data_IF_676405807793
#
_entry.id   IF_676405807793
#
_cell.length_a   1.000
_cell.length_b   1.000
_cell.length_c   1.000
_cell.angle_alpha   90.00
_cell.angle_beta   90.00
_cell.angle_gamma   90.00
#
_symmetry.space_group_name_H-M   'P 1'
#
loop_
_entity.id
_entity.type
_entity.pdbx_description
1 polymer ?
#
# COMPACT_ATOMS: atom_id res chain seq x y z
N UNK A 1 19.40 96.13 88.34
CA UNK A 1 19.00 95.01 86.92
C UNK A 1 18.37 94.07 88.09
N UNK A 2 17.41 94.57 87.42
CA UNK A 2 16.41 93.13 87.58
C UNK A 2 16.62 91.98 86.24
N UNK A 3 15.94 90.77 86.29
CA UNK A 3 16.84 89.98 85.18
C UNK A 3 15.23 90.09 84.04
N UNK A 4 15.56 90.15 83.19
CA UNK A 4 14.85 90.86 81.82
C UNK A 4 13.96 89.70 81.63
N UNK A 5 12.78 89.26 81.87
CA UNK A 5 11.76 88.33 81.80
C UNK A 5 11.03 88.51 80.23
N UNK A 6 11.27 89.58 79.77
CA UNK A 6 11.26 89.72 78.18
C UNK A 6 12.64 88.82 77.47
N UNK A 7 13.49 88.84 78.37
CA UNK A 7 14.94 88.08 76.82
C UNK A 7 14.90 86.57 77.44
N UNK A 8 13.82 85.77 78.26
CA UNK A 8 13.52 84.36 78.31
C UNK A 8 12.77 83.29 77.99
N UNK A 9 11.77 84.92 77.55
CA UNK A 9 10.05 84.03 76.85
C UNK A 9 10.45 83.77 75.71
N UNK A 10 11.34 84.81 75.29
CA UNK A 10 11.50 84.77 73.57
C UNK A 10 12.62 83.81 73.40
N UNK A 11 13.99 83.81 74.21
CA UNK A 11 14.66 82.55 73.64
C UNK A 11 14.01 81.29 73.92
N UNK A 12 12.63 81.06 75.27
CA UNK A 12 11.60 79.88 75.22
C UNK A 12 11.15 79.53 74.03
N UNK A 13 10.35 80.84 73.16
CA UNK A 13 9.85 80.60 72.41
C UNK A 13 10.30 80.51 70.49
N UNK A 14 11.54 80.80 70.70
CA UNK A 14 12.59 80.74 69.68
C UNK A 14 13.22 79.32 69.59
N UNK A 15 12.99 78.61 70.92
CA UNK A 15 13.08 76.91 70.66
C UNK A 15 12.26 76.32 70.73
N UNK A 16 11.27 76.52 70.72
CA UNK A 16 10.05 76.09 70.68
C UNK A 16 9.75 75.89 68.87
N UNK A 17 10.10 77.53 68.14
CA UNK A 17 9.94 77.26 67.06
C UNK A 17 11.08 76.75 66.06
N UNK A 18 12.13 76.50 66.80
CA UNK A 18 13.44 75.83 65.70
C UNK A 18 12.95 74.07 66.54
N UNK A 19 11.97 74.03 67.23
CA UNK A 19 12.11 72.26 67.65
C UNK A 19 10.25 72.06 66.23
N UNK A 20 9.58 73.01 66.40
CA UNK A 20 8.84 72.81 65.48
C UNK A 20 8.80 72.95 63.95
N UNK A 21 10.45 73.37 63.93
CA UNK A 21 10.67 73.00 62.35
C UNK A 21 11.47 72.32 62.14
N UNK A 22 12.18 71.47 63.15
CA UNK A 22 12.43 70.09 63.59
C UNK A 22 11.73 69.22 62.82
N UNK A 23 10.41 69.00 63.90
CA UNK A 23 9.11 67.90 63.83
C UNK A 23 8.84 68.57 62.05
N UNK A 24 8.61 69.61 61.74
CA UNK A 24 8.16 69.23 60.10
C UNK A 24 9.43 68.83 59.40
N UNK A 25 10.56 69.14 59.43
CA UNK A 25 11.59 68.39 58.77
C UNK A 25 11.53 67.33 58.16
N UNK A 26 11.44 66.57 60.01
CA UNK A 26 11.23 65.12 60.17
C UNK A 26 10.21 64.63 59.60
N UNK A 27 9.00 65.15 59.44
CA UNK A 27 7.79 64.85 58.66
C UNK A 27 7.83 65.06 57.26
N UNK A 28 8.41 65.84 56.44
CA UNK A 28 8.78 66.13 55.27
C UNK A 28 9.76 64.75 54.60
N UNK A 29 10.57 64.80 55.19
CA UNK A 29 11.94 63.47 54.86
C UNK A 29 10.98 62.49 55.18
N UNK A 30 10.00 62.26 55.60
CA UNK A 30 9.01 60.96 56.09
C UNK A 30 7.88 60.66 55.17
N UNK A 31 7.42 61.91 54.35
CA UNK A 31 6.42 61.38 53.57
C UNK A 31 7.58 62.04 52.28
N UNK A 32 8.27 62.47 51.86
CA UNK A 32 9.38 61.68 50.85
C UNK A 32 9.65 60.38 50.86
N UNK A 33 9.98 59.66 52.27
CA UNK A 33 9.97 58.20 51.68
C UNK A 33 9.03 57.17 52.06
N UNK A 34 7.92 57.44 51.94
CA UNK A 34 7.15 57.49 51.80
C UNK A 34 6.55 56.95 50.07
N UNK A 35 6.62 58.47 49.65
CA UNK A 35 6.83 58.31 48.05
C UNK A 35 7.56 57.86 47.02
N UNK A 36 8.50 57.60 47.75
CA UNK A 36 9.97 56.74 47.41
C UNK A 36 9.29 55.21 47.38
N UNK A 37 8.97 54.49 48.44
CA UNK A 37 8.63 52.96 48.72
C UNK A 37 6.43 52.83 47.62
N UNK A 38 6.22 53.68 47.81
CA UNK A 38 4.92 53.86 46.60
C UNK A 38 5.52 53.78 45.25
N UNK A 39 6.64 54.11 45.06
CA UNK A 39 7.07 54.83 43.45
C UNK A 39 7.96 52.82 43.40
N UNK A 40 8.58 52.71 44.20
CA UNK A 40 9.25 51.16 43.89
C UNK A 40 8.42 50.02 44.11
N UNK A 41 7.59 50.21 44.91
CA UNK A 41 6.23 49.18 44.90
C UNK A 41 5.21 48.80 43.58
N UNK A 42 5.49 50.68 42.81
CA UNK A 42 4.46 50.83 41.93
C UNK A 42 5.70 49.97 39.78
N UNK A 43 6.94 50.28 39.91
CA UNK A 43 8.09 50.06 39.59
C UNK A 43 7.64 48.14 39.38
N UNK A 44 7.80 47.96 40.83
CA UNK A 44 8.01 45.76 40.94
C UNK A 44 6.58 45.91 40.15
N UNK A 45 5.91 46.62 40.47
CA UNK A 45 4.33 46.23 39.50
C UNK A 45 4.18 46.13 38.19
N UNK A 46 5.00 47.56 37.81
CA UNK A 46 5.08 47.17 35.98
C UNK A 46 5.83 46.18 35.68
N UNK A 47 6.86 45.50 36.69
CA UNK A 47 8.08 44.83 35.69
C UNK A 47 6.80 43.31 36.09
N UNK A 48 5.97 43.38 37.09
CA UNK A 48 5.42 42.11 37.70
C UNK A 48 4.31 42.03 36.02
N UNK A 49 3.85 43.12 35.64
CA UNK A 49 2.49 43.38 34.02
C UNK A 49 2.81 42.95 33.33
N UNK A 50 4.50 43.80 32.74
CA UNK A 50 5.24 43.13 31.68
C UNK A 50 5.73 41.23 31.63
N UNK A 51 5.67 41.04 32.91
CA UNK A 51 6.27 39.39 32.55
C UNK A 51 4.95 38.77 32.37
N UNK A 52 3.93 38.81 32.97
CA UNK A 52 2.53 38.36 33.06
C UNK A 52 1.95 38.34 31.49
N UNK A 53 2.44 39.70 31.02
CA UNK A 53 1.96 39.81 29.38
C UNK A 53 3.03 38.73 28.32
N UNK A 54 4.23 38.45 28.98
CA UNK A 54 5.33 37.64 28.40
C UNK A 54 4.79 36.42 27.99
N UNK A 55 4.74 35.82 29.71
CA UNK A 55 3.89 34.48 29.59
C UNK A 55 2.86 34.18 28.83
N UNK A 56 1.54 35.17 28.68
CA UNK A 56 0.67 35.38 28.07
C UNK A 56 1.06 34.99 26.17
N UNK A 57 2.04 35.43 26.29
CA UNK A 57 2.48 35.74 24.69
C UNK A 57 3.44 34.56 24.50
N UNK A 58 4.21 33.67 25.20
CA UNK A 58 4.71 32.45 25.10
C UNK A 58 3.40 31.40 25.29
N UNK A 59 2.63 31.36 25.97
CA UNK A 59 1.16 30.29 26.38
C UNK A 59 0.90 30.13 24.69
N UNK A 60 0.66 31.72 24.10
CA UNK A 60 -0.25 32.21 22.49
C UNK A 60 0.48 31.29 21.72
N UNK A 61 2.15 31.72 21.43
CA UNK A 61 2.44 30.85 20.52
C UNK A 61 2.72 29.54 20.75
N UNK A 62 2.95 28.75 22.04
CA UNK A 62 2.67 27.28 22.03
C UNK A 62 1.55 26.70 21.51
N UNK A 63 0.58 27.61 21.76
CA UNK A 63 -1.03 27.18 21.20
C UNK A 63 -0.88 27.49 19.74
N UNK A 64 -0.33 28.26 19.15
CA UNK A 64 -0.27 28.06 17.71
C UNK A 64 0.41 27.18 16.79
N UNK A 65 1.87 26.83 17.53
CA UNK A 65 2.45 25.79 17.21
C UNK A 65 1.60 24.26 17.22
N UNK A 66 1.14 24.21 18.47
CA UNK A 66 -0.26 23.22 18.88
C UNK A 66 -1.22 23.42 17.68
N UNK A 67 -1.73 23.88 17.47
CA UNK A 67 -2.75 23.89 16.05
C UNK A 67 -1.91 23.72 14.95
N UNK A 68 -1.08 24.67 14.66
CA UNK A 68 -0.26 23.87 13.43
C UNK A 68 0.00 21.80 13.33
N UNK A 69 0.39 21.90 14.23
CA UNK A 69 0.87 20.71 14.37
C UNK A 69 -0.76 19.36 14.46
N UNK A 70 -1.27 20.31 15.55
CA UNK A 70 -2.97 19.19 14.78
C UNK A 70 -3.67 19.32 13.75
N UNK A 71 -2.94 20.64 12.54
CA UNK A 71 -3.80 20.96 11.55
C UNK A 71 -2.68 19.92 10.51
N UNK A 72 -1.54 19.66 10.92
CA UNK A 72 -0.25 18.85 10.27
C UNK A 72 -0.95 17.22 10.55
N UNK A 73 -0.88 16.92 11.37
CA UNK A 73 -1.68 15.45 11.80
C UNK A 73 -3.06 15.49 11.33
N UNK A 74 -3.91 16.12 11.28
CA UNK A 74 -5.34 16.24 10.67
C UNK A 74 -4.90 16.04 9.21
N UNK A 75 -3.61 16.82 8.57
CA UNK A 75 -3.53 16.30 6.85
C UNK A 75 -3.03 15.06 6.84
N UNK A 76 -2.41 14.48 7.68
CA UNK A 76 -1.75 12.96 7.52
C UNK A 76 -2.89 11.87 8.03
N UNK A 77 -3.57 12.20 8.94
CA UNK A 77 -4.58 11.58 9.18
C UNK A 77 -5.91 11.51 7.85
N UNK A 78 -5.79 12.63 7.37
CA UNK A 78 -6.79 12.85 5.76
C UNK A 78 -5.65 12.08 4.48
N UNK A 79 -4.30 12.38 4.85
CA UNK A 79 -3.83 11.24 4.04
C UNK A 79 -4.37 9.57 4.12
N UNK A 80 -3.74 9.21 5.36
CA UNK A 80 -4.44 7.74 5.60
C UNK A 80 -6.06 7.63 4.99
N UNK A 81 -6.74 8.36 5.24
CA UNK A 81 -8.24 8.38 5.33
C UNK A 81 -9.04 8.70 3.63
N UNK A 82 -8.24 9.80 3.19
CA UNK A 82 -8.60 10.72 1.85
C UNK A 82 -7.92 9.55 0.48
N UNK A 83 -7.91 7.93 0.69
CA UNK A 83 -7.38 7.36 -0.27
C UNK A 83 -7.73 5.78 -0.18
N UNK A 84 -8.83 5.84 1.01
CA UNK A 84 -9.00 5.00 0.92
C UNK A 84 -10.62 3.64 0.10
N UNK A 85 -9.87 4.00 -1.40
CA UNK A 85 -9.99 3.38 -2.23
C UNK A 85 -8.38 2.50 -2.65
N UNK A 86 -8.21 1.66 -0.90
CA UNK A 86 -8.13 0.13 -0.68
C UNK A 86 -8.51 -0.87 -1.46
N UNK A 87 -8.77 -0.49 -2.95
CA UNK A 87 -9.02 -1.66 -3.81
C UNK A 87 -8.17 -3.19 -3.89
N UNK A 88 -8.63 -3.94 -2.83
CA UNK A 88 -7.54 -4.80 -2.93
C UNK A 88 -8.32 -5.76 -4.10
N UNK A 89 -7.14 -6.65 -4.70
CA UNK A 89 -7.55 -7.31 -5.98
C UNK A 89 -6.11 -8.12 -6.12
N UNK A 90 -6.25 -9.44 -7.10
CA UNK A 90 -5.15 -10.76 -6.85
C UNK A 90 -4.13 -10.01 -8.05
N UNK A 91 -2.80 -9.64 -7.21
CA UNK A 91 -1.92 -8.86 -7.78
C UNK A 91 -2.53 -7.42 -7.99
N UNK A 92 -2.86 -7.09 -7.24
CA UNK A 92 -3.58 -5.73 -7.44
C UNK A 92 -3.03 -4.57 -7.98
N UNK A 93 -2.57 -4.10 -9.36
CA UNK A 93 -2.49 -3.32 -10.00
C UNK A 93 -2.70 -1.86 -9.93
N UNK A 94 -2.06 -1.08 -8.49
CA UNK A 94 -2.54 0.05 -8.35
C UNK A 94 -1.44 0.72 -9.50
N UNK A 95 -1.60 1.50 -10.60
CA UNK A 95 -1.07 2.12 -11.40
C UNK A 95 -1.21 3.95 -10.75
N UNK A 96 0.00 4.31 -10.99
CA UNK A 96 -0.20 5.98 -10.85
C UNK A 96 0.38 6.51 -11.41
N UNK A 97 0.08 7.04 -12.64
CA UNK A 97 0.08 8.14 -13.51
C UNK A 97 1.11 9.59 -12.90
N UNK A 98 2.29 9.75 -12.98
CA UNK A 98 2.72 10.54 -12.30
C UNK A 98 3.50 11.65 -13.71
N UNK A 99 3.90 13.00 -13.51
CA UNK A 99 4.26 13.44 -14.50
C UNK A 99 5.67 13.42 -14.70
N UNK A 100 6.60 13.18 -13.88
CA UNK A 100 7.93 12.73 -13.49
C UNK A 100 8.38 11.88 -12.27
N UNK A 101 9.69 11.23 -12.00
CA UNK A 101 9.85 10.73 -10.86
C UNK A 101 10.04 11.63 -9.70
N UNK A 102 9.31 11.48 -8.91
CA UNK A 102 10.03 12.73 -7.67
C UNK A 102 11.48 12.21 -7.27
N UNK A 103 12.15 12.90 -6.76
CA UNK A 103 13.54 12.67 -5.51
C UNK A 103 12.69 11.83 -4.26
N UNK A 104 14.27 11.34 -3.77
CA UNK A 104 14.07 10.59 -2.26
C UNK A 104 12.88 12.30 -1.50
N UNK A 105 11.93 11.53 -0.51
CA UNK A 105 11.67 12.34 -0.18
C UNK A 105 10.41 13.39 -0.41
N UNK A 106 10.48 13.34 -1.83
CA UNK A 106 9.67 14.62 -2.06
C UNK A 106 7.79 13.93 -2.60
N UNK A 107 7.47 14.91 -1.41
CA UNK A 107 5.55 14.87 -2.14
C UNK A 107 5.46 15.18 -3.33
N UNK A 108 4.74 13.74 -4.07
CA UNK A 108 4.34 14.26 -5.57
C UNK A 108 3.17 14.01 -6.05
N UNK A 109 1.55 14.84 -6.20
CA UNK A 109 0.46 14.09 -6.45
C UNK A 109 0.61 13.50 -8.26
N UNK A 110 -0.26 12.60 -7.99
CA UNK A 110 -0.84 10.90 -9.26
C UNK A 110 -1.30 12.12 -10.53
N UNK A 111 -1.19 12.20 -11.64
CA UNK A 111 -1.92 12.79 -12.52
C UNK A 111 -3.60 11.93 -12.87
N UNK A 112 -3.70 10.87 -12.54
CA UNK A 112 -4.53 9.71 -12.52
C UNK A 112 -4.06 8.55 -11.70
N UNK A 113 -4.86 7.86 -10.78
CA UNK A 113 -4.86 6.58 -10.12
C UNK A 113 -5.66 5.61 -10.72
N UNK A 114 -5.40 4.42 -11.10
CA UNK A 114 -6.27 2.92 -11.80
C UNK A 114 -5.63 1.97 -11.36
N UNK A 115 -6.70 1.63 -11.03
CA UNK A 115 -6.34 -0.18 -9.82
C UNK A 115 -7.25 -1.26 -10.64
N UNK A 116 -6.56 -2.06 -10.66
CA UNK A 116 -7.16 -3.66 -11.77
C UNK A 116 -6.25 -4.89 -11.19
N UNK A 117 -6.96 -5.60 -11.31
CA UNK A 117 -6.75 -7.27 -11.17
C UNK A 117 -5.03 -7.31 -11.88
N UNK A 118 -4.31 -7.88 -11.42
CA UNK A 118 -2.99 -8.56 -12.42
C UNK A 118 -2.42 -9.79 -12.38
N UNK A 119 -1.26 -10.11 -12.21
CA UNK A 119 -0.42 -11.53 -12.47
C UNK A 119 -0.65 -12.09 -13.59
N UNK A 120 0.40 -13.12 -14.06
CA UNK A 120 0.43 -13.45 -15.77
C UNK A 120 -0.54 -14.24 -15.49
N UNK A 121 -0.87 -14.88 -14.83
CA UNK A 121 -2.04 -16.51 -14.76
C UNK A 121 -3.00 -15.50 -15.17
N UNK A 122 -3.94 -14.56 -14.26
CA UNK A 122 -5.18 -14.03 -14.14
C UNK A 122 -5.13 -13.11 -15.39
N UNK A 123 -4.03 -12.63 -15.71
CA UNK A 123 -4.02 -11.68 -16.98
C UNK A 123 -4.58 -12.40 -17.84
N UNK A 124 -3.79 -14.09 -18.65
CA UNK A 124 -3.61 -14.76 -19.07
C UNK A 124 -5.07 -15.60 -19.39
N UNK A 125 -5.88 -16.20 -18.22
CA UNK A 125 -7.18 -16.38 -18.33
C UNK A 125 -8.13 -15.09 -18.77
N UNK A 126 -7.93 -13.84 -18.45
CA UNK A 126 -8.92 -12.93 -19.84
C UNK A 126 -9.00 -12.91 -20.69
N UNK A 127 -7.22 -12.96 -21.34
CA UNK A 127 -7.12 -13.07 -22.81
C UNK A 127 -7.65 -14.56 -23.32
N UNK A 128 -7.88 -15.73 -22.90
CA UNK A 128 -7.78 -16.85 -23.10
C UNK A 128 -9.75 -16.63 -23.06
N UNK A 129 -10.19 -16.01 -22.19
CA UNK A 129 -11.62 -15.90 -22.07
C UNK A 129 -12.27 -15.16 -22.72
N UNK A 130 -11.43 -13.93 -24.26
CA UNK A 130 -11.61 -13.52 -25.34
C UNK A 130 -11.95 -14.33 -26.41
N UNK A 131 -10.34 -16.08 -25.97
CA UNK A 131 -10.59 -16.48 -27.68
C UNK A 131 -11.37 -17.65 -27.20
N UNK A 132 -12.02 -18.31 -26.14
CA UNK A 132 -12.42 -19.54 -25.59
C UNK A 132 -14.03 -19.23 -26.35
N UNK A 133 -14.59 -20.08 -27.15
CA UNK A 133 -16.23 -19.71 -27.71
C UNK A 133 -17.00 -21.20 -26.89
N UNK A 134 -18.11 -21.03 -26.53
CA UNK A 134 -18.86 -21.85 -25.87
C UNK A 134 -18.62 -23.41 -26.45
N UNK A 135 -18.44 -23.45 -27.31
CA UNK A 135 -18.28 -24.68 -28.04
C UNK A 135 -16.38 -25.62 -28.27
N UNK A 136 -16.03 -24.88 -27.67
CA UNK A 136 -14.54 -25.56 -27.38
C UNK A 136 -14.23 -26.23 -26.31
N UNK A 137 -15.39 -26.62 -25.01
CA UNK A 137 -15.29 -27.57 -24.47
C UNK A 137 -14.15 -26.98 -23.19
N UNK A 138 -13.45 -26.30 -23.34
CA UNK A 138 -12.48 -26.19 -21.96
C UNK A 138 -12.73 -24.83 -21.00
N UNK A 139 -13.06 -25.46 -19.99
CA UNK A 139 -13.53 -24.91 -18.61
C UNK A 139 -12.17 -24.18 -18.11
N UNK A 140 -11.59 -23.10 -18.27
CA UNK A 140 -10.95 -22.75 -17.18
C UNK A 140 -10.93 -22.48 -15.72
N UNK A 141 -9.64 -22.65 -15.24
CA UNK A 141 -9.57 -22.50 -13.65
C UNK A 141 -8.46 -21.71 -13.33
N UNK A 142 -8.72 -21.09 -12.32
CA UNK A 142 -7.08 -20.39 -11.53
C UNK A 142 -7.29 -20.90 -10.56
N UNK A 143 -5.93 -21.40 -10.11
CA UNK A 143 -5.51 -21.68 -8.85
C UNK A 143 -4.62 -20.39 -8.09
N UNK A 144 -4.77 -20.40 -7.44
CA UNK A 144 -3.92 -19.04 -6.70
C UNK A 144 -4.38 -19.03 -5.23
N UNK A 145 -3.10 -18.54 -4.32
CA UNK A 145 -3.69 -17.91 -3.15
C UNK A 145 -4.23 -16.95 -3.20
N UNK A 146 -5.68 -17.00 -2.10
CA UNK A 146 -6.35 -15.82 -2.23
C UNK A 146 -6.63 -15.29 -1.03
N UNK A 147 -7.13 -14.15 -0.44
CA UNK A 147 -7.32 -13.95 1.13
C UNK A 147 -9.00 -14.64 1.15
N UNK A 148 -9.78 -14.39 2.49
CA UNK A 148 -10.58 -14.73 2.70
C UNK A 148 -11.82 -15.15 1.85
N UNK A 149 -12.48 -16.37 1.66
CA UNK A 149 -13.60 -15.78 0.55
C UNK A 149 -14.17 -14.67 0.54
N UNK A 150 -14.80 -14.47 1.38
CA UNK A 150 -15.70 -13.18 2.30
C UNK A 150 -15.11 -12.16 1.93
N UNK A 151 -13.60 -11.44 1.86
CA UNK A 151 -13.28 -10.56 1.85
C UNK A 151 -13.28 -9.77 0.21
N UNK A 152 -13.24 -8.41 0.34
CA UNK A 152 -13.50 -6.90 -0.97
C UNK A 152 -12.36 -7.87 -1.70
N UNK A 153 -11.13 -8.32 -1.06
CA UNK A 153 -10.56 -8.60 -2.25
C UNK A 153 -10.94 -9.67 -2.82
N UNK A 154 -11.01 -10.87 -2.45
CA UNK A 154 -11.63 -12.22 -3.50
C UNK A 154 -12.80 -11.47 -3.67
N UNK A 155 -13.75 -10.89 -3.67
CA UNK A 155 -14.94 -10.62 -4.52
C UNK A 155 -14.51 -9.84 -5.68
N UNK A 156 -13.38 -8.76 -5.95
CA UNK A 156 -13.04 -7.55 -6.59
C UNK A 156 -12.25 -8.39 -7.57
N UNK A 157 -11.79 -10.00 -7.07
CA UNK A 157 -10.98 -10.84 -8.18
C UNK A 157 -12.08 -11.61 -9.09
N UNK A 158 -13.34 -11.91 -8.28
CA UNK A 158 -13.65 -12.43 -8.89
C UNK A 158 -14.63 -12.27 -10.04
N UNK A 159 -15.16 -11.15 -9.80
CA UNK A 159 -16.14 -10.04 -10.60
C UNK A 159 -15.46 -9.56 -11.78
N UNK A 160 -13.68 -9.42 -11.91
CA UNK A 160 -12.88 -9.00 -12.69
C UNK A 160 -12.75 -10.52 -13.76
N UNK A 161 -13.48 -11.48 -13.57
CA UNK A 161 -12.79 -12.69 -14.42
C UNK A 161 -14.04 -13.12 -14.79
N UNK A 162 -15.15 -13.35 -13.78
CA UNK A 162 -16.83 -14.06 -14.39
C UNK A 162 -17.89 -13.29 -14.86
N UNK A 163 -17.44 -12.09 -15.33
CA UNK A 163 -18.33 -11.29 -15.94
C UNK A 163 -17.57 -10.98 -17.59
N UNK A 164 -17.23 -11.88 -18.04
CA UNK A 164 -16.91 -11.57 -19.54
C UNK A 164 -18.02 -11.11 -20.52
N UNK A 165 -18.75 -9.88 -20.12
CA UNK A 165 -19.60 -9.19 -21.11
C UNK A 165 -20.68 -8.61 -19.82
N UNK A 166 -20.61 -7.42 -19.02
CA UNK A 166 -21.84 -7.03 -18.37
C UNK A 166 -21.87 -5.60 -18.63
N UNK A 167 -21.13 -5.02 -19.95
CA UNK A 167 -20.68 -3.99 -20.68
C UNK A 167 -22.53 -3.68 -21.62
N UNK A 168 -23.61 -3.60 -21.21
CA UNK A 168 -24.37 -3.74 -21.86
C UNK A 168 -26.04 -3.42 -21.42
N UNK A 169 -26.24 -3.71 -20.32
CA UNK A 169 -28.07 -2.80 -19.63
C UNK A 169 -27.37 -2.77 -18.00
N UNK A 170 -27.71 -1.56 -17.79
CA UNK A 170 -28.12 -0.74 -16.69
C UNK A 170 -29.36 -0.23 -16.60
N UNK A 171 -30.31 -0.90 -15.89
CA UNK A 171 -31.57 -0.12 -15.81
C UNK A 171 -32.81 -1.18 -16.13
N UNK A 172 -33.05 -1.19 -15.36
CA UNK A 172 -34.76 -2.83 -15.00
C UNK A 172 -35.03 -3.39 -13.60
N UNK A 173 -35.21 -2.47 -12.61
CA UNK A 173 -35.69 -3.10 -11.02
C UNK A 173 -37.18 -3.88 -11.97
N UNK A 174 -37.30 -5.06 -11.65
CA UNK A 174 -38.54 -6.13 -11.42
C UNK A 174 -38.30 -7.46 -11.59
N UNK A 175 -39.30 -7.84 -10.68
CA UNK A 175 -39.02 -9.68 -10.75
C UNK A 175 -40.34 -9.94 -11.56
N UNK A 176 -39.64 -10.72 -12.55
CA UNK A 176 -40.78 -11.56 -14.14
C UNK A 176 -39.83 -12.15 -14.33
N UNK A 177 -41.51 -13.66 -13.97
CA UNK A 177 -41.09 -14.89 -14.26
C UNK A 177 -41.32 -14.96 -16.01
N UNK A 178 -40.07 -15.46 -17.15
CA UNK A 178 -40.62 -15.28 -18.27
C UNK A 178 -39.32 -15.89 -19.05
N UNK A 179 -39.61 -16.75 -19.92
CA UNK A 179 -38.72 -17.26 -20.56
C UNK A 179 -38.61 -16.60 -22.51
N UNK A 180 -38.03 -15.96 -22.43
CA UNK A 180 -37.14 -15.61 -23.91
C UNK A 180 -35.71 -15.92 -24.06
N UNK A 181 -35.17 -16.62 -25.31
CA UNK A 181 -33.98 -16.74 -25.74
C UNK A 181 -33.12 -15.89 -26.53
N UNK A 182 -32.72 -15.14 -26.41
CA UNK A 182 -31.58 -13.75 -27.23
C UNK A 182 -30.33 -14.36 -26.69
N UNK A 183 -29.57 -14.22 -27.70
CA UNK A 183 -28.50 -15.15 -28.40
C UNK A 183 -27.11 -14.73 -27.81
N UNK A 184 -27.46 -14.25 -26.41
CA UNK A 184 -26.24 -13.72 -26.06
C UNK A 184 -24.81 -14.24 -25.51
N UNK A 185 -24.14 -14.65 -26.31
CA UNK A 185 -22.93 -15.45 -26.56
C UNK A 185 -22.05 -15.00 -25.26
N UNK A 186 -22.00 -15.67 -24.46
CA UNK A 186 -21.29 -15.78 -23.00
C UNK A 186 -19.84 -16.69 -22.92
N UNK A 187 -18.62 -16.13 -23.14
CA UNK A 187 -17.63 -17.17 -22.25
C UNK A 187 -17.82 -17.79 -21.72
N UNK A 188 -16.75 -19.46 -21.53
CA UNK A 188 -17.18 -19.87 -20.07
C UNK A 188 -16.51 -19.03 -18.71
N UNK A 189 -16.84 -19.16 -17.94
CA UNK A 189 -16.33 -18.10 -17.16
C UNK A 189 -15.11 -19.10 -16.32
N UNK A 190 -14.51 -18.12 -15.75
CA UNK A 190 -13.14 -19.05 -14.36
C UNK A 190 -13.83 -19.37 -13.34
N UNK A 191 -13.52 -20.88 -12.82
CA UNK A 191 -13.72 -21.15 -11.92
C UNK A 191 -12.86 -21.34 -11.00
N UNK A 192 -13.43 -20.63 -9.88
CA UNK A 192 -12.63 -20.28 -8.63
C UNK A 192 -12.89 -21.48 -7.42
N UNK A 193 -13.23 -22.61 -7.92
CA UNK A 193 -13.09 -23.75 -6.87
C UNK A 193 -11.78 -24.64 -6.34
N UNK A 194 -10.61 -24.29 -7.05
CA UNK A 194 -9.62 -24.41 -6.96
C UNK A 194 -8.26 -23.71 -6.42
N UNK A 195 -8.85 -22.29 -6.11
CA UNK A 195 -8.12 -21.25 -5.49
C UNK A 195 -7.85 -21.65 -3.95
N UNK A 196 -7.17 -20.74 -3.48
CA UNK A 196 -6.55 -21.64 -1.85
C UNK A 196 -7.09 -19.93 -0.94
N UNK A 197 -7.86 -20.16 -0.29
CA UNK A 197 -8.21 -19.22 0.49
C UNK A 197 -7.70 -18.87 1.91
N UNK A 198 -7.12 -18.38 2.09
CA UNK A 198 -6.45 -17.76 3.17
C UNK A 198 -7.44 -16.76 4.37
N UNK A 199 -8.21 -17.83 4.92
CA UNK A 199 -9.38 -17.28 5.63
C UNK A 199 -9.40 -16.28 7.08
N UNK A 200 -7.43 -16.26 7.45
CA UNK A 200 -7.33 -15.34 8.47
C UNK A 200 -6.88 -13.59 7.51
N UNK A 201 -6.85 -13.81 6.06
CA UNK A 201 -6.08 -12.25 5.66
C UNK A 201 -7.07 -11.52 5.01
N UNK A 202 -7.58 -10.34 4.58
CA UNK A 202 -8.88 -9.65 3.71
C UNK A 202 -7.73 -8.90 2.92
N UNK A 203 -6.72 -9.00 2.70
CA UNK A 203 -5.44 -8.07 1.55
C UNK A 203 -5.13 -9.34 0.63
N UNK A 204 -4.51 -8.77 -0.69
CA UNK A 204 -4.63 -9.87 -1.36
C UNK A 204 -2.55 -9.01 -2.00
N UNK A 205 -2.46 -10.19 -2.60
CA UNK A 205 -1.04 -9.90 -3.01
C UNK A 205 -1.12 -8.27 -3.90
N UNK A 206 -0.12 -7.74 -3.71
CA UNK A 206 -0.49 -6.25 -4.48
C UNK A 206 0.82 -5.30 -5.09
N UNK A 207 0.78 -4.87 -6.15
CA UNK A 207 1.91 -4.51 -7.36
C UNK A 207 1.20 -2.62 -7.38
N UNK A 208 2.70 -2.15 -6.80
CA UNK A 208 2.25 -0.56 -7.00
C UNK A 208 3.11 -0.22 -8.30
N UNK A 209 2.39 0.53 -9.26
CA UNK A 209 2.92 0.52 -10.86
C UNK A 209 3.28 2.02 -10.93
N UNK A 210 4.26 2.97 -10.64
CA UNK A 210 4.61 4.12 -10.92
C UNK A 210 4.96 4.19 -12.03
N UNK A 211 3.87 5.18 -13.03
CA UNK A 211 4.55 5.42 -14.36
C UNK A 211 5.07 6.83 -14.66
N UNK A 212 5.63 7.34 -15.04
CA UNK A 212 6.28 8.71 -15.16
C UNK A 212 5.92 8.96 -17.22
N UNK A 213 4.79 10.13 -16.94
CA UNK A 213 4.34 10.63 -17.83
C UNK A 213 5.14 11.31 -19.06
N UNK A 214 6.30 11.67 -18.33
CA UNK A 214 7.36 12.58 -18.86
C UNK A 214 8.39 11.41 -20.38
N UNK A 215 8.64 10.45 -19.29
CA UNK A 215 9.46 9.40 -20.10
C UNK A 215 9.13 7.84 -20.74
N UNK A 216 7.53 7.99 -20.21
CA UNK A 216 6.65 6.65 -20.40
C UNK A 216 7.61 5.00 -20.01
N UNK A 217 8.34 5.35 -18.40
CA UNK A 217 8.37 4.42 -17.69
C UNK A 217 8.09 3.96 -16.81
N UNK A 218 8.21 2.52 -16.24
CA UNK A 218 7.17 2.84 -15.20
C UNK A 218 8.71 1.59 -14.09
N UNK A 219 7.84 1.98 -12.83
CA UNK A 219 8.55 1.50 -11.57
C UNK A 219 7.84 0.27 -11.02
N UNK A 220 7.78 -0.84 -10.99
CA UNK A 220 6.82 -2.01 -9.93
C UNK A 220 7.41 -1.93 -8.67
N UNK A 221 6.91 -1.77 -7.45
CA UNK A 221 7.02 -2.84 -6.12
C UNK A 221 6.04 -3.44 -6.26
N UNK A 222 6.15 -4.66 -5.84
CA UNK A 222 5.56 -6.07 -5.47
C UNK A 222 5.21 -5.93 -3.87
N UNK A 223 4.08 -6.18 -3.05
CA UNK A 223 4.01 -6.91 -1.45
C UNK A 223 3.09 -7.72 -1.59
N UNK A 224 3.38 -8.92 -0.81
CA UNK A 224 2.12 -9.85 -0.76
C UNK A 224 2.58 -10.57 0.87
N UNK A 225 1.75 -10.48 1.55
CA UNK A 225 2.03 -10.92 2.67
C UNK A 225 1.15 -12.37 2.74
N UNK A 226 0.19 -13.06 1.90
CA UNK A 226 -0.02 -14.04 1.39
C UNK A 226 0.63 -14.64 1.81
N UNK A 227 0.71 -16.50 2.34
CA UNK A 227 1.18 -17.66 2.55
C UNK A 227 1.30 -18.00 1.03
N UNK A 228 2.03 -18.09 0.11
CA UNK A 228 2.18 -19.06 -0.87
C UNK A 228 1.69 -20.67 -0.61
N UNK A 229 1.43 -20.77 -2.11
CA UNK A 229 0.64 -22.90 -2.10
C UNK A 229 1.94 -23.76 -1.66
N UNK A 230 1.38 -24.73 -0.60
CA UNK A 230 2.38 -25.86 -0.81
C UNK A 230 2.06 -26.95 -1.27
N UNK A 231 3.17 -27.74 -1.46
CA UNK A 231 2.69 -29.05 -2.80
C UNK A 231 1.75 -30.20 -2.34
N UNK A 232 1.42 -30.21 -1.00
CA UNK A 232 0.10 -30.78 -0.58
C UNK A 232 -0.99 -30.46 -0.97
N UNK A 233 -0.90 -28.45 -0.79
CA UNK A 233 -2.39 -28.12 -0.80
C UNK A 233 -2.97 -28.46 -2.52
N UNK A 234 -1.75 -28.60 -3.53
CA UNK A 234 -1.59 -28.48 -5.09
C UNK A 234 -1.87 -29.76 -4.72
N UNK A 235 -1.26 -30.77 -4.20
CA UNK A 235 -2.01 -32.00 -4.60
C UNK A 235 -3.64 -32.69 -4.31
N UNK A 236 -4.06 -31.63 -3.04
CA UNK A 236 -5.24 -32.24 -2.59
C UNK A 236 -6.44 -31.42 -3.88
N UNK A 237 -5.71 -30.32 -4.60
CA UNK A 237 -6.67 -29.96 -5.91
C UNK A 237 -6.23 -31.37 -7.70
N UNK A 238 -5.04 -31.83 -7.29
CA UNK A 238 -4.81 -32.60 -8.05
C UNK A 238 -5.87 -33.99 -8.33
N UNK A 239 -6.26 -34.39 -7.12
CA UNK A 239 -6.90 -35.49 -6.55
C UNK A 239 -8.45 -35.02 -7.08
N UNK A 240 -8.81 -33.62 -7.25
CA UNK A 240 -10.28 -33.64 -7.48
C UNK A 240 -10.44 -33.67 -9.62
N UNK A 241 -9.43 -34.24 -10.27
CA UNK A 241 -9.49 -34.75 -11.58
C UNK A 241 -9.48 -35.95 -11.94
N UNK A 242 -9.55 -36.60 -12.86
CA UNK A 242 -10.08 -37.88 -13.19
C UNK A 242 -8.57 -38.30 -14.14
N UNK A 243 -8.17 -39.42 -13.63
CA UNK A 243 -6.77 -39.66 -14.65
C UNK A 243 -6.79 -39.74 -15.87
N UNK A 244 -8.09 -39.84 -16.59
CA UNK A 244 -8.67 -40.09 -17.73
C UNK A 244 -9.36 -38.83 -18.31
N UNK A 245 -9.18 -37.50 -17.67
CA UNK A 245 -8.97 -36.30 -17.91
C UNK A 245 -7.67 -35.55 -18.38
N UNK A 246 -8.21 -35.38 -19.72
CA UNK A 246 -7.51 -34.49 -20.75
C UNK A 246 -7.35 -33.34 -19.61
N UNK A 247 -5.87 -32.60 -19.30
CA UNK A 247 -5.91 -31.56 -18.48
C UNK A 247 -4.52 -31.00 -19.09
N UNK A 248 -4.24 -29.74 -19.14
CA UNK A 248 -3.12 -28.48 -19.56
C UNK A 248 -2.83 -27.62 -18.43
N UNK A 249 -1.76 -27.76 -17.51
CA UNK A 249 -1.38 -27.07 -16.55
C UNK A 249 0.01 -26.00 -17.03
N UNK A 250 -0.57 -24.42 -16.62
CA UNK A 250 0.44 -23.30 -16.62
C UNK A 250 1.23 -23.05 -15.37
N UNK A 251 2.27 -22.50 -15.54
CA UNK A 251 3.09 -22.15 -14.58
C UNK A 251 3.81 -20.76 -14.71
N UNK A 252 3.45 -20.00 -14.20
CA UNK A 252 3.90 -18.52 -14.14
C UNK A 252 5.41 -19.29 -12.93
N UNK A 253 6.68 -17.93 -13.28
CA UNK A 253 7.51 -17.87 -12.32
C UNK A 253 7.84 -16.70 -11.91
N UNK A 254 7.01 -16.33 -10.21
CA UNK A 254 7.60 -15.04 -9.73
C UNK A 254 8.32 -15.03 -8.69
N UNK A 255 9.61 -15.55 -8.45
CA UNK A 255 10.40 -14.48 -7.68
C UNK A 255 10.34 -14.99 -6.29
N UNK A 256 10.16 -16.06 -5.84
CA UNK A 256 11.20 -16.50 -4.58
C UNK A 256 11.40 -18.33 -4.64
N UNK A 257 12.17 -19.16 -3.88
CA UNK A 257 12.53 -20.34 -4.21
C UNK A 257 13.32 -21.25 -3.53
N UNK A 258 12.86 -22.50 -2.91
CA UNK A 258 13.91 -23.82 -2.78
C UNK A 258 13.29 -25.54 -3.28
N UNK A 259 14.23 -26.28 -3.91
CA UNK A 259 13.50 -27.09 -5.37
C UNK A 259 13.30 -28.82 -4.79
N UNK A 260 12.83 -29.37 -5.75
CA UNK A 260 12.49 -29.76 -7.14
C UNK A 260 11.64 -30.91 -7.47
N UNK A 261 11.13 -31.57 -8.89
CA UNK A 261 11.59 -31.88 -9.98
C UNK A 261 10.70 -32.44 -11.76
N UNK A 262 11.14 -33.51 -12.24
CA UNK A 262 10.33 -34.17 -13.58
C UNK A 262 9.15 -33.99 -14.33
N UNK A 263 9.30 -34.18 -15.87
CA UNK A 263 8.57 -34.25 -17.04
C UNK A 263 7.46 -35.82 -17.40
N UNK A 264 6.58 -36.35 -18.20
CA UNK A 264 5.88 -34.93 -19.30
C UNK A 264 5.02 -36.19 -20.51
N UNK A 265 4.07 -35.09 -20.85
CA UNK A 265 2.57 -35.19 -21.70
C UNK A 265 1.87 -36.09 -21.96
N UNK A 266 0.77 -36.04 -22.63
CA UNK A 266 0.06 -34.97 -23.47
C UNK A 266 -1.61 -35.19 -23.73
N UNK A 267 -2.04 -33.85 -23.35
CA UNK A 267 -4.46 -34.19 -23.66
C UNK A 267 -4.71 -32.49 -22.94
N UNK A 268 -5.87 -32.15 -23.44
CA UNK A 268 -6.01 -30.66 -23.08
C UNK A 268 -7.31 -30.60 -22.14
N UNK A 269 -6.94 -29.37 -20.96
CA UNK A 269 -8.12 -28.27 -19.91
C UNK A 269 -7.15 -27.37 -19.56
N UNK A 270 -6.99 -26.24 -19.74
CA UNK A 270 -6.30 -25.11 -18.84
C UNK A 270 -6.52 -24.90 -17.45
N UNK A 271 -5.77 -24.82 -16.56
CA UNK A 271 -5.78 -24.39 -15.56
C UNK A 271 -4.22 -23.57 -15.39
N UNK A 272 -3.90 -22.47 -14.58
CA UNK A 272 -3.12 -21.65 -14.48
C UNK A 272 -2.85 -20.93 -12.73
N UNK A 273 -1.36 -21.64 -12.74
CA UNK A 273 -0.60 -21.01 -10.84
C UNK A 273 0.73 -21.49 -11.46
N UNK A 274 1.58 -20.15 -10.84
CA UNK A 274 3.09 -20.47 -9.97
C UNK A 274 3.77 -19.46 -9.78
N UNK A 275 4.84 -19.47 -8.42
CA UNK A 275 5.85 -18.42 -8.57
C UNK A 275 6.92 -18.66 -7.71
N UNK A 276 6.96 -19.88 -6.99
CA UNK A 276 8.75 -20.48 -6.46
C UNK A 276 8.44 -21.44 -7.49
N UNK A 277 9.58 -21.64 -8.14
CA UNK A 277 10.15 -22.31 -9.35
C UNK A 277 10.17 -23.98 -8.45
N UNK A 278 10.18 -24.04 -7.41
CA UNK A 278 10.27 -25.48 -6.89
C UNK A 278 8.75 -26.04 -6.22
N UNK A 279 8.28 -24.97 -5.46
CA UNK A 279 6.30 -25.72 -5.26
C UNK A 279 6.07 -25.83 -6.71
N UNK A 280 6.55 -25.20 -7.76
CA UNK A 280 6.23 -24.91 -9.07
C UNK A 280 6.39 -26.23 -9.52
N UNK A 281 7.68 -26.93 -9.78
CA UNK A 281 8.78 -28.20 -10.22
C UNK A 281 8.21 -29.49 -9.34
N UNK A 282 7.70 -29.32 -7.97
CA UNK A 282 7.33 -30.40 -7.33
C UNK A 282 5.49 -30.53 -7.74
N UNK A 283 5.41 -29.63 -7.94
CA UNK A 283 3.82 -29.57 -8.45
C UNK A 283 3.53 -29.97 -10.19
N UNK A 284 4.92 -29.83 -11.00
CA UNK A 284 5.18 -30.73 -12.02
C UNK A 284 5.00 -32.18 -12.00
N UNK A 285 6.16 -32.59 -10.86
CA UNK A 285 5.89 -33.90 -10.40
C UNK A 285 4.71 -34.43 -9.62
N UNK A 286 4.41 -33.94 -9.28
CA UNK A 286 2.63 -34.80 -9.18
C UNK A 286 1.41 -34.54 -10.17
N UNK A 287 1.82 -34.14 -10.82
CA UNK A 287 0.74 -33.87 -12.74
C UNK A 287 1.74 -35.31 -13.32
N UNK A 288 2.74 -35.72 -13.04
CA UNK A 288 3.51 -37.02 -14.19
C UNK A 288 3.18 -38.25 -13.17
N UNK A 289 3.37 -37.98 -12.23
CA UNK A 289 2.81 -39.13 -11.20
C UNK A 289 1.43 -39.61 -11.47
N UNK A 290 0.41 -38.72 -11.58
CA UNK A 290 -0.92 -38.25 -11.13
C UNK A 290 -2.24 -38.28 -12.37
N UNK A 291 -1.73 -37.36 -13.11
CA UNK A 291 -2.30 -37.06 -14.43
C UNK A 291 -1.58 -37.10 -15.65
N UNK A 292 -0.96 -38.41 -15.72
CA UNK A 292 -0.02 -38.56 -16.73
C UNK A 292 -0.08 -37.82 -17.99
N UNK A 293 -1.16 -38.07 -18.37
CA UNK A 293 -1.90 -37.34 -19.55
C UNK A 293 -1.62 -36.10 -19.90
N UNK A 294 -1.02 -35.01 -18.84
CA UNK A 294 -1.59 -33.26 -18.60
C UNK A 294 -0.38 -33.27 -19.62
N UNK A 295 -0.87 -32.17 -20.34
CA UNK A 295 0.48 -30.79 -20.68
C UNK A 295 0.98 -30.01 -19.80
N UNK A 296 1.95 -29.92 -19.82
CA UNK A 296 2.62 -28.47 -18.88
C UNK A 296 3.12 -27.57 -19.54
N UNK A 297 2.91 -26.43 -19.70
CA UNK A 297 3.49 -25.47 -20.09
C UNK A 297 4.18 -24.34 -18.83
N UNK A 298 5.57 -24.00 -19.00
CA UNK A 298 6.02 -22.88 -17.74
C UNK A 298 6.32 -21.30 -18.62
N UNK A 299 6.31 -20.35 -18.04
CA UNK A 299 7.11 -19.39 -18.14
C UNK A 299 8.02 -18.96 -17.32
N UNK A 300 9.04 -18.72 -18.18
CA UNK A 300 10.64 -18.44 -18.22
C UNK A 300 10.96 -16.39 -17.80
N UNK A 301 10.53 -15.87 -16.79
CA UNK A 301 10.72 -14.44 -17.06
C UNK A 301 11.68 -13.96 -16.26
N UNK A 302 12.43 -14.10 -15.45
CA UNK A 302 13.82 -13.09 -14.54
C UNK A 302 14.43 -14.47 -14.61
N UNK A 303 15.83 -13.75 -15.19
CA UNK A 303 17.36 -14.81 -15.15
C UNK A 303 17.99 -14.87 -13.76
N UNK A 304 18.64 -15.36 -13.25
CA UNK A 304 19.56 -15.95 -12.29
C UNK A 304 18.95 -16.72 -10.96
N UNK A 305 18.03 -17.29 -11.07
CA UNK A 305 17.01 -17.97 -10.47
C UNK A 305 17.99 -20.08 -11.07
N UNK A 306 18.32 -20.55 -9.91
CA UNK A 306 18.56 -21.95 -9.72
C UNK A 306 17.20 -22.65 -10.24
N UNK A 307 16.47 -24.21 -10.96
CA UNK A 307 15.37 -24.36 -10.58
C UNK A 307 14.91 -23.75 -12.22
N UNK A 308 15.09 -23.06 -12.38
CA UNK A 308 14.45 -22.43 -14.01
C UNK A 308 14.73 -23.15 -15.22
N UNK A 309 15.68 -23.63 -15.19
CA UNK A 309 15.79 -24.44 -16.45
C UNK A 309 15.70 -26.22 -16.13
N UNK A 310 15.21 -26.44 -14.75
CA UNK A 310 15.10 -27.96 -14.63
C UNK A 310 13.38 -27.74 -15.26
N UNK A 311 11.87 -26.70 -14.53
CA UNK A 311 11.26 -25.86 -14.88
C UNK A 311 11.30 -26.31 -16.59
N UNK A 312 12.32 -25.94 -17.38
CA UNK A 312 12.25 -25.79 -18.92
C UNK A 312 12.35 -26.91 -19.63
N UNK A 313 12.47 -27.69 -18.77
CA UNK A 313 13.21 -28.75 -19.40
C UNK A 313 12.43 -30.10 -19.02
N UNK A 314 11.33 -29.76 -17.94
CA UNK A 314 10.21 -30.92 -18.08
C UNK A 314 8.91 -30.11 -18.45
N UNK A 315 8.98 -29.07 -18.24
CA UNK A 315 7.55 -28.74 -19.49
C UNK A 315 7.41 -29.13 -20.97
N UNK A 316 7.16 -28.62 -21.87
CA UNK A 316 6.73 -28.91 -23.37
C UNK A 316 6.64 -27.96 -24.23
N UNK A 317 5.81 -26.93 -24.15
CA UNK A 317 5.77 -25.52 -24.07
C UNK A 317 7.09 -24.63 -23.27
N UNK A 318 7.43 -24.07 -23.15
CA UNK A 318 8.12 -23.13 -22.79
C UNK A 318 7.91 -21.75 -22.93
N UNK A 319 7.84 -20.80 -22.69
CA UNK A 319 7.53 -19.30 -22.36
C UNK A 319 8.56 -18.64 -22.22
N UNK A 320 9.94 -18.43 -22.90
CA UNK A 320 10.93 -17.90 -22.88
C UNK A 320 11.03 -16.00 -22.43
N UNK A 321 11.02 -15.32 -21.57
CA UNK A 321 11.21 -13.97 -22.05
C UNK A 321 12.17 -13.21 -22.60
N UNK A 322 11.75 -11.83 -23.23
CA UNK A 322 13.39 -11.18 -23.57
C UNK A 322 13.97 -10.98 -23.04
N UNK A 323 13.78 -10.65 -21.19
CA UNK A 323 15.00 -10.35 -20.43
C UNK A 323 15.66 -11.87 -20.15
N UNK A 324 15.11 -13.08 -19.95
CA UNK A 324 16.00 -14.32 -20.08
C UNK A 324 16.84 -14.05 -21.42
N UNK A 325 15.95 -14.35 -23.12
CA UNK A 325 17.02 -14.28 -23.79
C UNK A 325 17.92 -13.86 -23.90
N UNK A 326 18.00 -11.96 -23.52
CA UNK A 326 19.34 -10.98 -23.57
C UNK A 326 19.98 -11.22 -22.42
N UNK A 327 19.84 -11.78 -21.14
CA UNK A 327 20.62 -12.03 -20.35
C UNK A 327 21.56 -13.75 -21.01
N UNK A 328 20.81 -14.45 -21.31
CA UNK A 328 22.01 -15.75 -21.63
C UNK A 328 23.09 -15.09 -23.26
N UNK A 329 22.70 -13.92 -23.34
CA UNK A 329 23.48 -13.07 -24.84
C UNK A 329 22.57 -13.68 -26.20
N UNK A 330 21.35 -13.52 -26.11
CA UNK A 330 20.92 -13.98 -27.35
C UNK A 330 20.10 -12.80 -27.78
N UNK A 331 20.82 -12.21 -29.28
CA UNK A 331 20.58 -10.70 -29.82
C UNK A 331 19.39 -11.03 -30.58
N UNK A 332 18.54 -12.13 -30.62
CA UNK A 332 17.09 -12.49 -31.27
C UNK A 332 16.30 -13.64 -30.99
N UNK A 333 15.24 -13.44 -30.72
CA UNK A 333 14.51 -14.78 -30.77
C UNK A 333 14.88 -16.04 -30.97
N UNK A 334 15.20 -16.46 -32.48
CA UNK A 334 15.52 -17.17 -33.05
C UNK A 334 16.93 -17.87 -32.55
N UNK A 335 17.63 -17.02 -31.78
CA UNK A 335 19.23 -17.16 -31.47
C UNK A 335 18.81 -18.23 -30.31
N UNK A 336 18.03 -17.09 -29.08
CA UNK A 336 17.43 -18.48 -28.29
C UNK A 336 16.86 -19.39 -28.02
N UNK A 337 15.48 -19.84 -29.20
CA UNK A 337 15.03 -20.78 -29.45
C UNK A 337 15.83 -21.80 -30.27
N UNK A 338 17.01 -22.00 -31.09
CA UNK A 338 17.32 -22.44 -31.50
C UNK A 338 18.91 -22.71 -30.03
N UNK A 339 19.37 -21.85 -29.68
CA UNK A 339 19.99 -22.81 -28.30
C UNK A 339 19.33 -23.10 -26.85
N UNK A 340 18.77 -22.90 -26.50
CA UNK A 340 17.17 -23.19 -25.73
C UNK A 340 16.29 -24.71 -26.10
N UNK A 341 16.59 -24.81 -27.17
CA UNK A 341 16.51 -26.40 -28.30
C UNK A 341 16.60 -27.59 -27.43
N UNK A 342 15.41 -27.81 -26.77
CA UNK A 342 15.82 -29.61 -26.42
C UNK A 342 16.60 -30.00 -27.21
N UNK A 343 17.83 -31.25 -27.31
CA UNK A 343 17.71 -32.37 -27.38
C UNK A 343 16.97 -33.10 -26.77
N UNK A 344 16.25 -33.29 -27.49
CA UNK A 344 15.20 -34.60 -27.15
C UNK A 344 16.16 -36.04 -27.36
N UNK A 345 17.04 -36.71 -26.25
CA UNK A 345 16.87 -38.23 -26.47
C UNK A 345 16.42 -39.12 -26.87
#
# INVERSE_FOLDING_TARGET
MEPDSGSRFKQEQEQEQEQEQEEQEEQEEQEEQEEQEEQEEQEEQEEQEEQEEQEEQEEQEEQEEQEEQEAQEAQEAQEDQGRDEKIACDRCSCSYSIPHYPPEDAKLRASRVTIRRGGNCPNSLEVLGQLLGPRDGVRPYLVAPLPARSSPATQRIMASLGNARLDGLVGGDAAGDGLEEDGGVTAPPVDFRHCLFRETHSEAASSYIIRSDATGSRTLVNHSDLPEMSVDEFEAIVRTFDPSDETWWHFEEATKGNRPEVRVHTGDKLLLQGRIPDTTLGCIHLLRDMLPGARISVEVEKPGRPGLLQLADEADVVFYSRSWAESRGHGSAESCLMHEKRQKA
#
